data_IF_592172193191
#
_entry.id   IF_592172193191
#
_cell.length_a   1.000
_cell.length_b   1.000
_cell.length_c   1.000
_cell.angle_alpha   90.00
_cell.angle_beta   90.00
_cell.angle_gamma   90.00
#
_symmetry.space_group_name_H-M   'P 1'
#
loop_
_entity.id
_entity.type
_entity.pdbx_description
1 polymer ?
#
# COMPACT_ATOMS: atom_id res chain seq x y z
N UNK A 1 10.55 4.26 28.95
CA UNK A 1 10.80 4.68 27.44
C UNK A 1 9.99 5.89 26.98
N UNK A 2 9.95 6.85 26.76
CA UNK A 2 9.45 8.20 26.33
C UNK A 2 8.18 8.16 25.71
N UNK A 3 7.36 8.49 25.70
CA UNK A 3 6.35 8.88 24.61
C UNK A 3 6.56 8.26 23.18
N UNK A 4 7.52 9.65 22.81
CA UNK A 4 8.19 9.87 21.58
C UNK A 4 8.41 8.46 20.85
N UNK A 5 9.79 7.56 21.62
CA UNK A 5 10.12 6.97 21.46
C UNK A 5 8.79 5.46 21.30
N UNK A 6 8.13 5.26 22.34
CA UNK A 6 6.47 4.50 22.12
C UNK A 6 6.25 4.50 20.58
N UNK A 7 5.70 5.49 20.17
CA UNK A 7 5.18 6.26 19.16
C UNK A 7 6.24 5.68 17.97
N UNK A 8 7.31 5.80 17.66
CA UNK A 8 8.37 5.21 17.03
C UNK A 8 8.18 3.96 16.78
N UNK A 9 8.28 3.44 17.90
CA UNK A 9 8.44 1.28 17.51
C UNK A 9 6.55 0.99 17.16
N UNK A 10 5.61 1.83 18.01
CA UNK A 10 4.43 1.70 16.95
C UNK A 10 4.43 1.72 15.19
N UNK A 11 5.37 3.04 15.22
CA UNK A 11 5.01 2.66 13.35
C UNK A 11 5.67 1.68 12.33
N UNK A 12 7.32 1.48 13.21
CA UNK A 12 8.14 -0.13 13.04
C UNK A 12 6.94 -0.92 12.92
N UNK A 13 6.66 -1.30 13.79
CA UNK A 13 5.90 -2.47 14.51
C UNK A 13 4.43 -2.82 13.32
N UNK A 14 3.95 -1.61 12.63
CA UNK A 14 2.35 -1.76 12.39
C UNK A 14 3.01 -1.71 10.24
N UNK A 15 4.38 -0.86 10.26
CA UNK A 15 4.51 -1.42 8.99
C UNK A 15 5.62 -2.70 8.61
N UNK A 16 6.11 -2.94 9.67
CA UNK A 16 6.54 -4.85 9.66
C UNK A 16 5.28 -5.43 9.62
N UNK A 17 4.67 -5.64 10.12
CA UNK A 17 2.86 -6.17 10.04
C UNK A 17 2.52 -6.36 8.93
N UNK A 18 2.42 -5.19 7.93
CA UNK A 18 1.51 -5.27 6.61
C UNK A 18 2.52 -5.61 5.67
N UNK A 19 3.87 -5.00 5.26
CA UNK A 19 4.78 -5.74 5.18
C UNK A 19 4.58 -7.70 5.23
N UNK A 20 4.44 -7.82 6.33
CA UNK A 20 4.48 -9.36 6.59
C UNK A 20 3.07 -10.23 5.97
N UNK A 21 2.75 -9.53 6.39
CA UNK A 21 1.07 -10.03 5.56
C UNK A 21 1.21 -10.02 4.34
N UNK A 22 1.40 -8.99 3.83
CA UNK A 22 1.55 -8.92 2.42
C UNK A 22 2.72 -9.92 1.22
N UNK A 23 3.81 -9.82 2.16
CA UNK A 23 4.62 -10.80 1.53
C UNK A 23 4.12 -12.50 1.88
N UNK A 24 3.70 -12.56 3.44
CA UNK A 24 2.95 -13.72 3.41
C UNK A 24 2.24 -14.30 2.98
N UNK A 25 0.95 -13.46 1.99
CA UNK A 25 -0.41 -14.09 1.69
C UNK A 25 0.41 -14.16 -0.06
N UNK A 26 1.34 -13.67 -0.67
CA UNK A 26 2.11 -13.98 -1.71
C UNK A 26 2.67 -15.11 -1.98
N UNK A 27 3.56 -15.09 -0.90
CA UNK A 27 4.32 -16.42 -0.75
C UNK A 27 3.22 -17.59 -0.75
N UNK A 28 2.07 -17.60 0.00
CA UNK A 28 1.23 -18.56 0.01
C UNK A 28 0.28 -18.57 -1.42
N UNK A 29 -0.23 -18.08 -2.34
CA UNK A 29 -0.79 -17.58 -3.46
C UNK A 29 0.44 -18.10 -4.70
N UNK A 30 1.78 -17.68 -4.47
CA UNK A 30 2.32 -18.63 -5.63
C UNK A 30 2.65 -20.04 -5.07
N UNK A 31 2.49 -20.11 -4.12
CA UNK A 31 2.61 -22.08 -3.79
C UNK A 31 1.45 -22.25 -4.02
N UNK A 32 -0.05 -22.14 -4.14
CA UNK A 32 -1.08 -22.82 -3.58
C UNK A 32 -2.41 -22.09 -4.89
N UNK A 33 -2.03 -21.60 -5.85
CA UNK A 33 -2.19 -20.98 -6.81
C UNK A 33 -1.92 -20.96 -8.23
N UNK A 34 -2.72 -21.69 -9.19
CA UNK A 34 -1.81 -21.56 -10.43
C UNK A 34 -1.58 -20.50 -10.84
N UNK A 35 -0.46 -20.14 -11.61
CA UNK A 35 -0.51 -18.69 -12.60
C UNK A 35 -1.77 -18.73 -13.81
N UNK A 36 -2.05 -17.15 -13.70
CA UNK A 36 -2.99 -16.83 -14.63
C UNK A 36 -4.27 -18.10 -14.23
N UNK A 37 -4.63 -18.14 -13.31
CA UNK A 37 -5.66 -19.24 -13.06
C UNK A 37 -7.48 -18.56 -13.95
N UNK A 38 -7.69 -19.68 -14.46
CA UNK A 38 -9.21 -19.49 -15.32
C UNK A 38 -10.16 -18.96 -13.76
N UNK A 39 -10.99 -19.21 -14.53
CA UNK A 39 -12.20 -18.93 -13.58
C UNK A 39 -12.92 -20.75 -12.68
N UNK A 40 -12.22 -20.94 -13.19
CA UNK A 40 -12.82 -22.84 -12.81
C UNK A 40 -11.29 -23.21 -11.51
N UNK A 41 -10.35 -22.25 -11.87
CA UNK A 41 -9.53 -23.17 -10.15
C UNK A 41 -8.98 -21.69 -9.73
N UNK A 42 -9.88 -20.24 -9.62
CA UNK A 42 -10.39 -19.39 -8.58
C UNK A 42 -10.46 -20.07 -7.10
N UNK A 43 -10.06 -19.75 -6.10
CA UNK A 43 -10.59 -19.47 -4.82
C UNK A 43 -11.43 -18.84 -4.38
N UNK A 44 -12.86 -19.08 -4.01
CA UNK A 44 -13.79 -18.27 -3.81
C UNK A 44 -13.39 -17.57 -2.37
N UNK A 45 -13.12 -16.53 -2.64
CA UNK A 45 -12.66 -16.23 -0.66
C UNK A 45 -14.08 -15.43 0.10
N UNK A 46 -14.95 -15.05 -0.70
CA UNK A 46 -16.39 -14.17 -0.27
C UNK A 46 -17.10 -14.28 -1.54
N UNK A 47 -18.08 -15.06 -1.23
CA UNK A 47 -18.93 -15.59 -2.34
C UNK A 47 -19.74 -14.30 -3.21
N UNK A 48 -19.83 -14.15 -3.96
CA UNK A 48 -20.39 -12.93 -4.96
C UNK A 48 -19.82 -11.59 -4.69
N UNK A 49 -18.78 -11.26 -4.32
CA UNK A 49 -17.67 -10.54 -3.73
C UNK A 49 -16.40 -10.43 -4.36
N UNK A 50 -15.12 -11.64 -3.71
CA UNK A 50 -13.87 -11.64 -3.62
C UNK A 50 -13.68 -13.18 -4.10
N UNK A 51 -12.53 -13.41 -5.23
CA UNK A 51 -12.28 -14.79 -5.59
C UNK A 51 -10.55 -14.22 -5.17
N UNK A 52 -10.12 -15.33 -5.08
CA UNK A 52 -8.45 -14.97 -5.02
C UNK A 52 -7.40 -16.45 -6.28
N UNK A 53 -7.09 -15.16 -7.32
CA UNK A 53 -6.64 -15.41 -8.19
C UNK A 53 -4.57 -15.10 -8.25
N UNK A 54 -4.18 -15.48 -9.34
CA UNK A 54 -2.63 -15.34 -9.40
C UNK A 54 -1.87 -14.65 -10.66
N UNK A 55 -2.10 -13.27 -10.43
CA UNK A 55 -1.34 -12.59 -11.67
C UNK A 55 0.26 -11.90 -11.00
N UNK A 56 0.47 -11.89 -12.36
CA UNK A 56 2.55 -10.97 -12.18
C UNK A 56 1.94 -9.86 -13.27
N UNK A 57 2.36 -8.51 -11.83
CA UNK A 57 1.70 -7.22 -12.61
C UNK A 57 3.02 -6.46 -12.71
N UNK A 58 3.93 -6.64 -14.10
CA UNK A 58 5.00 -6.08 -14.08
C UNK A 58 4.92 -4.56 -14.60
N UNK A 59 3.66 -4.00 -14.33
CA UNK A 59 3.20 -2.63 -14.65
C UNK A 59 2.15 -2.00 -13.47
N UNK A 60 1.47 -0.94 -13.66
CA UNK A 60 1.00 -0.71 -12.62
C UNK A 60 -0.46 -1.14 -12.96
N UNK A 61 -1.85 -0.65 -12.27
CA UNK A 61 -3.34 -1.12 -13.33
C UNK A 61 -3.53 -1.10 -14.88
N UNK A 62 -4.24 -2.42 -15.24
CA UNK A 62 -4.14 -3.22 -16.68
C UNK A 62 -2.91 -2.84 -17.27
N UNK A 63 -1.63 -3.26 -16.74
CA UNK A 63 -0.60 -3.52 -17.98
C UNK A 63 -0.40 -2.13 -17.90
N UNK A 64 -0.37 -0.98 -17.79
CA UNK A 64 0.25 0.25 -18.09
C UNK A 64 2.31 0.43 -17.72
N UNK A 65 2.61 0.89 -17.75
CA UNK A 65 4.28 0.78 -17.93
C UNK A 65 4.96 -0.60 -17.53
N UNK A 66 4.09 -1.45 -18.75
CA UNK A 66 5.14 -2.83 -18.22
C UNK A 66 6.83 -3.00 -18.45
N UNK A 67 7.06 -3.45 -17.92
CA UNK A 67 8.73 -3.65 -17.91
C UNK A 67 9.47 -2.16 -16.95
N UNK A 68 8.67 -1.13 -16.72
CA UNK A 68 9.16 -0.12 -15.92
C UNK A 68 9.78 -0.78 -14.26
N UNK A 69 10.31 -1.60 -14.07
CA UNK A 69 10.44 -2.07 -12.88
C UNK A 69 11.48 -1.14 -11.77
N UNK A 70 12.51 -0.31 -12.85
CA UNK A 70 13.32 0.40 -12.31
C UNK A 70 12.57 1.97 -12.10
N UNK A 71 12.16 2.10 -13.08
CA UNK A 71 10.87 3.67 -12.73
C UNK A 71 9.97 3.46 -11.51
N UNK A 72 9.49 2.63 -11.14
CA UNK A 72 8.79 1.72 -9.93
C UNK A 72 9.34 2.24 -8.71
N UNK A 73 11.20 1.34 -8.50
CA UNK A 73 11.63 1.29 -8.06
C UNK A 73 12.05 2.85 -7.48
N UNK A 74 12.35 3.34 -8.44
CA UNK A 74 12.76 5.02 -8.21
C UNK A 74 12.10 5.70 -7.63
N UNK A 75 10.74 5.52 -7.98
CA UNK A 75 9.48 6.23 -7.16
C UNK A 75 9.23 6.16 -5.93
N UNK A 76 9.28 4.46 -5.47
CA UNK A 76 9.49 3.62 -3.98
C UNK A 76 10.31 4.96 -3.30
N UNK A 77 11.59 4.56 -4.28
CA UNK A 77 12.53 5.72 -3.38
C UNK A 77 12.54 7.11 -2.77
N UNK A 78 11.63 7.66 -3.83
CA UNK A 78 11.59 9.29 -4.25
C UNK A 78 10.71 9.38 -2.92
N UNK A 79 9.38 8.29 -2.96
CA UNK A 79 8.43 8.53 -2.05
C UNK A 79 8.76 8.08 -0.55
N UNK A 80 9.68 7.55 0.00
CA UNK A 80 10.08 6.68 0.88
C UNK A 80 11.34 8.13 1.54
N UNK A 81 11.94 8.98 0.58
CA UNK A 81 12.58 10.30 0.99
C UNK A 81 11.46 11.13 1.27
N UNK A 82 10.51 11.39 0.89
CA UNK A 82 9.76 12.25 0.79
C UNK A 82 9.22 12.18 2.38
N UNK A 83 8.22 10.69 2.60
CA UNK A 83 7.55 10.65 4.13
C UNK A 83 8.95 10.56 4.79
N UNK A 84 9.51 10.55 5.07
CA UNK A 84 11.14 10.25 5.92
C UNK A 84 11.28 11.91 6.20
N UNK A 85 11.33 12.30 4.91
CA UNK A 85 11.46 13.89 5.43
C UNK A 85 10.71 14.89 5.83
N UNK A 86 9.46 14.55 5.45
CA UNK A 86 8.36 15.07 5.88
C UNK A 86 8.12 14.82 7.57
N UNK A 87 8.31 13.45 8.21
CA UNK A 87 8.52 13.14 9.42
C UNK A 87 9.20 13.98 10.13
N UNK A 88 10.84 14.09 9.87
CA UNK A 88 12.13 14.34 10.34
C UNK A 88 11.78 15.93 10.74
N UNK A 89 11.48 16.81 9.49
CA UNK A 89 10.68 17.84 9.73
C UNK A 89 10.00 18.58 10.49
N UNK A 90 8.89 17.81 10.66
CA UNK A 90 7.68 18.34 11.22
C UNK A 90 6.80 18.65 10.81
N UNK A 91 7.04 17.97 8.95
CA UNK A 91 5.78 18.24 8.36
C UNK A 91 4.32 18.03 8.53
N UNK A 92 4.66 16.67 8.91
CA UNK A 92 3.40 16.11 9.01
C UNK A 92 3.03 16.31 10.63
N UNK A 93 1.89 17.25 10.81
CA UNK A 93 1.91 18.09 12.40
C UNK A 93 0.80 16.96 13.13
N UNK A 94 -0.44 16.52 12.34
CA UNK A 94 -1.23 15.92 13.28
C UNK A 94 -0.92 14.07 13.33
N UNK A 95 -1.22 13.40 14.51
CA UNK A 95 -0.77 12.35 14.86
C UNK A 95 -1.05 11.51 13.65
N UNK A 96 -2.77 11.10 12.80
CA UNK A 96 -3.10 10.97 11.41
C UNK A 96 -2.65 11.02 10.69
N UNK A 97 -1.95 12.13 10.02
CA UNK A 97 -1.14 12.35 8.94
C UNK A 97 0.35 11.31 9.32
N UNK A 98 0.64 11.15 10.06
CA UNK A 98 1.77 10.44 10.44
C UNK A 98 1.75 8.97 9.87
N UNK A 99 0.65 8.12 10.80
CA UNK A 99 0.24 7.26 10.72
C UNK A 99 0.12 6.56 9.31
N UNK A 100 -0.97 7.78 8.76
CA UNK A 100 -1.41 7.49 7.31
C UNK A 100 -0.18 7.40 5.56
N UNK A 101 1.11 8.47 6.23
CA UNK A 101 2.01 8.36 5.70
C UNK A 101 2.98 7.36 5.74
N UNK A 102 3.39 6.98 6.65
CA UNK A 102 4.08 5.58 7.29
C UNK A 102 3.39 4.48 6.87
N UNK A 103 2.07 4.20 6.90
CA UNK A 103 1.50 2.78 6.52
C UNK A 103 1.29 2.64 4.87
N UNK A 104 1.02 3.92 4.11
CA UNK A 104 1.20 3.84 2.89
C UNK A 104 2.68 3.66 2.21
N UNK A 105 3.31 3.65 3.46
CA UNK A 105 4.74 3.69 2.51
C UNK A 105 5.18 2.39 2.92
N UNK A 106 4.72 1.70 4.27
CA UNK A 106 4.64 0.42 4.37
C UNK A 106 3.92 -0.42 2.80
N UNK A 107 2.96 -0.60 2.87
CA UNK A 107 2.52 -0.73 1.32
C UNK A 107 2.99 -0.30 0.39
N UNK A 108 3.67 0.73 -0.23
CA UNK A 108 4.48 1.05 -1.40
C UNK A 108 6.28 0.35 -1.24
N UNK A 109 6.50 -0.44 0.36
CA UNK A 109 7.48 -1.06 -0.02
C UNK A 109 7.39 -2.59 -0.19
N UNK A 110 6.13 -3.38 0.17
CA UNK A 110 5.47 -4.19 0.09
C UNK A 110 5.45 -4.77 -1.47
N UNK A 111 4.73 -3.75 -2.12
CA UNK A 111 4.91 -3.75 -3.89
C UNK A 111 6.46 -3.88 -3.72
N UNK A 112 7.65 -2.68 -3.86
CA UNK A 112 8.79 -2.81 -4.22
C UNK A 112 9.49 -3.75 -3.43
N UNK A 113 9.74 -4.75 -2.72
CA UNK A 113 10.46 -6.01 -2.49
C UNK A 113 9.98 -6.91 -3.70
N UNK A 114 8.67 -7.15 -4.30
CA UNK A 114 8.51 -7.89 -4.96
C UNK A 114 9.14 -7.47 -6.55
N UNK A 115 9.43 -5.97 -6.80
CA UNK A 115 9.70 -5.54 -7.76
C UNK A 115 11.30 -5.49 -8.06
N UNK A 116 11.67 -4.96 -6.65
CA UNK A 116 13.35 -5.67 -6.93
C UNK A 116 13.71 -7.16 -6.56
N UNK A 117 12.86 -8.03 -6.18
CA UNK A 117 13.47 -9.32 -6.49
C UNK A 117 12.71 -10.33 -7.88
N UNK A 118 12.04 -9.58 -8.11
CA UNK A 118 10.91 -10.63 -9.21
C UNK A 118 11.32 -9.69 -10.51
N UNK A 119 10.90 -8.37 -10.47
CA UNK A 119 10.63 -7.57 -11.48
C UNK A 119 9.24 -7.23 -11.55
N UNK A 120 8.13 -8.15 -11.13
CA UNK A 120 6.65 -7.81 -11.13
C UNK A 120 6.03 -7.80 -9.25
N UNK A 121 5.04 -7.40 -9.36
CA UNK A 121 4.11 -7.66 -7.75
C UNK A 121 3.48 -8.90 -8.02
N UNK A 122 3.14 -9.39 -6.97
CA UNK A 122 1.96 -10.51 -7.19
C UNK A 122 0.85 -10.18 -6.85
N UNK A 123 -0.47 -9.88 -7.29
CA UNK A 123 -1.55 -9.80 -7.54
C UNK A 123 -2.44 -10.89 -6.85
N UNK A 124 -3.90 -10.95 -6.24
CA UNK A 124 -4.27 -12.07 -5.82
C UNK A 124 -6.24 -12.07 -5.40
N UNK A 125 -6.68 -10.50 -5.04
CA UNK A 125 -8.04 -10.17 -4.93
C UNK A 125 -8.97 -10.17 -6.49
N UNK A 126 -9.52 -10.33 -6.60
CA UNK A 126 -10.24 -10.17 -8.25
C UNK A 126 -11.49 -9.91 -7.77
N UNK A 127 -12.10 -8.45 -7.88
CA UNK A 127 -13.79 -8.33 -7.70
C UNK A 127 -14.55 -9.50 -8.53
N UNK A 128 -15.73 -9.94 -8.36
CA UNK A 128 -16.64 -10.41 -9.10
C UNK A 128 -17.60 -9.58 -9.64
N UNK A 129 -18.08 -8.46 -8.82
CA UNK A 129 -19.09 -8.04 -8.69
C UNK A 129 -18.59 -6.80 -9.72
N UNK A 130 -17.72 -6.39 -10.45
CA UNK A 130 -17.34 -5.39 -11.23
C UNK A 130 -15.73 -5.33 -12.17
N UNK A 131 -15.43 -5.15 -12.89
CA UNK A 131 -14.11 -5.36 -13.82
C UNK A 131 -13.35 -3.59 -12.65
N UNK A 132 -12.59 -4.83 -12.09
CA UNK A 132 -11.35 -4.16 -11.51
C UNK A 132 -9.91 -4.42 -11.72
N UNK A 133 -8.74 -3.77 -11.59
CA UNK A 133 -7.54 -4.60 -11.53
C UNK A 133 -7.54 -5.12 -10.29
N UNK A 134 -6.85 -6.57 -10.62
CA UNK A 134 -6.38 -6.94 -9.67
C UNK A 134 -5.24 -6.70 -8.65
N UNK A 135 -5.84 -6.61 -7.29
CA UNK A 135 -4.94 -5.96 -6.73
C UNK A 135 -4.58 -7.05 -5.45
N UNK A 136 -3.13 -6.50 -4.21
CA UNK A 136 -3.07 -6.83 -2.78
C UNK A 136 -2.88 -6.50 -1.67
N UNK A 137 -2.19 -7.12 -0.82
CA UNK A 137 -2.75 -6.28 0.75
C UNK A 137 -1.69 -4.95 0.62
N UNK A 138 -1.19 -4.67 -0.13
CA UNK A 138 -0.11 -4.01 -0.33
C UNK A 138 -0.81 -2.10 -0.95
N UNK A 139 -1.71 -2.98 -2.05
CA UNK A 139 -2.11 -1.79 -2.09
C UNK A 139 -3.55 -1.10 -1.76
N UNK A 140 -4.22 -2.27 -0.75
CA UNK A 140 -5.24 -1.91 0.20
C UNK A 140 -4.32 -0.72 0.90
N UNK A 141 -3.52 -0.97 1.81
CA UNK A 141 -3.19 -0.37 2.78
C UNK A 141 -2.49 0.92 2.13
N UNK A 142 -2.10 0.91 0.44
CA UNK A 142 -1.68 2.59 0.11
C UNK A 142 -2.94 3.13 -0.08
N UNK A 143 -4.01 2.56 -1.01
CA UNK A 143 -5.32 3.01 -1.29
C UNK A 143 -6.02 3.58 -0.17
N UNK A 144 -6.34 2.74 0.68
CA UNK A 144 -7.23 3.12 2.17
C UNK A 144 -6.40 4.41 2.75
N UNK A 145 -4.90 4.10 3.08
CA UNK A 145 -4.07 5.71 3.42
C UNK A 145 -4.30 6.40 2.32
N UNK A 146 -3.98 6.48 1.19
CA UNK A 146 -4.30 7.49 0.61
C UNK A 146 -5.55 8.59 0.35
N UNK A 147 -6.69 7.91 0.18
CA UNK A 147 -8.10 8.37 0.19
C UNK A 147 -8.21 8.95 1.69
N UNK A 148 -8.05 8.02 2.76
CA UNK A 148 -8.13 9.06 4.10
C UNK A 148 -7.41 9.99 3.98
N UNK A 149 -5.99 10.37 4.25
CA UNK A 149 -5.27 11.28 3.72
C UNK A 149 -5.83 12.70 3.60
N UNK A 150 -6.39 12.51 2.08
CA UNK A 150 -7.33 13.17 1.44
C UNK A 150 -8.70 13.62 1.70
N UNK A 151 -9.05 12.91 2.52
CA UNK A 151 -10.35 12.97 2.89
C UNK A 151 -10.09 13.63 4.10
N UNK A 152 -9.05 13.66 5.21
CA UNK A 152 -9.10 13.90 6.66
C UNK A 152 -8.55 15.42 5.79
N UNK A 153 -7.61 15.86 5.16
CA UNK A 153 -7.23 17.31 5.26
C UNK A 153 -8.33 17.95 4.32
N UNK A 154 -9.41 17.74 3.50
CA UNK A 154 -10.59 18.33 2.92
C UNK A 154 -11.45 18.71 4.23
N UNK A 155 -11.58 17.72 5.28
CA UNK A 155 -12.20 18.30 6.11
C UNK A 155 -11.85 18.91 7.45
N UNK A 156 -10.03 19.11 7.35
CA UNK A 156 -9.50 19.81 8.39
C UNK A 156 -10.33 21.69 8.16
N UNK A 157 -10.63 21.64 9.30
CA UNK A 157 -11.41 22.94 9.65
C UNK A 157 -9.71 23.95 9.77
N UNK A 158 -9.25 24.70 8.99
CA UNK A 158 -8.42 26.10 8.95
C UNK A 158 -8.82 27.01 10.40
N UNK A 159 -7.70 26.56 11.13
CA UNK A 159 -7.47 27.60 12.61
C UNK A 159 -7.97 29.20 11.96
N UNK A 160 -8.87 29.48 12.76
CA UNK A 160 -9.34 30.90 12.57
C UNK A 160 -7.96 32.12 12.60
N UNK A 161 -7.94 33.01 11.78
CA UNK A 161 -6.82 33.86 11.75
C UNK A 161 -7.14 34.65 13.15
N UNK A 162 -6.44 34.94 14.05
CA UNK A 162 -7.09 36.22 15.08
C UNK A 162 -7.23 37.01 14.40
N UNK A 163 -8.52 37.43 14.55
CA UNK A 163 -8.79 39.28 14.48
C UNK A 163 -7.52 39.98 14.82
N UNK A 164 -7.07 40.78 13.85
CA UNK A 164 -6.20 42.10 13.84
C UNK A 164 -7.07 42.75 14.41
N UNK A 165 -7.01 43.57 15.95
CA UNK A 165 -7.71 43.98 16.59
C UNK A 165 -6.82 45.51 16.90
#
# INVERSE_FOLDING_TARGET
MTAKKKTVIGYVLASLAIIAADQALKAWVVRNIPLNTSAAQQRVLIPGVVHLTHIRNSGVAFGMFSGGRWLFLALLAAFCVIVVWALVRHKLTAPWERWLAVLAMAGAIGNGIDRALYGYVVDMFELEFMHFAVFNIADIAINVCCILFVLLMLLRKEPEKPKET
#
